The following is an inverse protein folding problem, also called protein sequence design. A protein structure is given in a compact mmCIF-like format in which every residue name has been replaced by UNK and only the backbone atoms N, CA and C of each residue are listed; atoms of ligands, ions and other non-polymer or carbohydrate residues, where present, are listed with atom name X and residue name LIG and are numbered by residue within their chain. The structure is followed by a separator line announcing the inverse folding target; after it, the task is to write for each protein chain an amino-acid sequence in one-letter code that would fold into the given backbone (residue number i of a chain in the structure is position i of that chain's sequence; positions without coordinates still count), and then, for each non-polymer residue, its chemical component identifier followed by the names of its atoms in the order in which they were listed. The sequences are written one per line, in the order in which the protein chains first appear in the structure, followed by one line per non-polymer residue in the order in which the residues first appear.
data_IF_156771861784
#
_entry.id   IF_156771861784
#
_cell.length_a   1.000
_cell.length_b   1.000
_cell.length_c   1.000
_cell.angle_alpha   90.00
_cell.angle_beta   90.00
_cell.angle_gamma   90.00
#
_symmetry.space_group_name_H-M   'P 1'
#
loop_
_entity.id
_entity.type
_entity.pdbx_description
1 polymer ?
#
# COMPACT_ATOMS: atom_id res chain seq x y z
N UNK A 1 -65.71 -8.58 16.81
CA UNK A 1 -64.39 -9.17 16.77
C UNK A 1 -63.52 -8.89 15.43
N UNK A 2 -62.48 -8.24 15.33
CA UNK A 2 -61.64 -8.47 14.17
C UNK A 2 -60.62 -7.12 14.65
N UNK A 3 -60.07 -6.61 15.72
CA UNK A 3 -59.37 -5.59 16.11
C UNK A 3 -57.33 -6.28 15.98
N UNK A 4 -57.55 -6.99 14.46
CA UNK A 4 -55.86 -7.38 14.89
C UNK A 4 -55.06 -7.32 13.36
N UNK A 5 -55.89 -6.62 12.30
CA UNK A 5 -55.52 -6.49 11.09
C UNK A 5 -55.08 -4.86 10.92
N UNK A 6 -54.27 -4.25 11.87
CA UNK A 6 -53.51 -3.21 12.06
C UNK A 6 -51.57 -3.22 12.02
N UNK A 7 -51.90 -4.11 12.48
CA UNK A 7 -50.58 -4.40 13.71
C UNK A 7 -49.46 -5.53 12.68
N UNK A 8 -49.11 -5.63 11.31
CA UNK A 8 -47.85 -6.18 10.77
C UNK A 8 -47.97 -5.65 9.63
N UNK A 9 -47.14 -4.38 9.40
CA UNK A 9 -46.77 -3.74 7.77
C UNK A 9 -45.87 -2.68 8.64
N UNK A 10 -44.70 -3.38 9.89
CA UNK A 10 -43.44 -2.97 9.99
C UNK A 10 -42.91 -4.07 9.28
N UNK A 11 -43.05 -3.42 8.04
CA UNK A 11 -41.68 -3.71 6.67
C UNK A 11 -40.80 -3.46 7.15
N UNK A 12 -39.21 -3.70 7.85
CA UNK A 12 -38.24 -2.88 7.78
C UNK A 12 -38.08 -2.43 6.46
N UNK A 13 -37.92 -1.24 5.73
CA UNK A 13 -37.85 -0.54 4.93
C UNK A 13 -36.05 -0.23 5.44
N UNK A 14 -35.37 -1.09 5.14
CA UNK A 14 -34.01 -1.69 4.87
C UNK A 14 -33.59 -0.27 4.03
N UNK A 15 -33.39 0.91 4.68
CA UNK A 15 -32.89 2.24 4.45
C UNK A 15 -31.76 1.84 3.71
N UNK A 16 -31.84 2.07 2.08
CA UNK A 16 -30.92 1.92 1.19
C UNK A 16 -30.06 2.69 1.31
N UNK A 17 -28.80 2.53 1.95
CA UNK A 17 -27.20 3.12 1.72
C UNK A 17 -27.25 3.88 0.56
N UNK A 18 -27.03 5.12 0.67
CA UNK A 18 -26.48 5.72 -0.44
C UNK A 18 -25.35 5.22 -1.25
N UNK A 19 -25.24 4.74 -2.04
CA UNK A 19 -24.09 4.14 -2.74
C UNK A 19 -23.10 4.73 -3.45
N UNK A 20 -23.25 5.81 -3.59
CA UNK A 20 -22.69 7.20 -3.58
C UNK A 20 -23.01 8.80 -3.42
N UNK A 21 -21.49 9.41 -3.52
CA UNK A 21 -21.28 10.71 -2.81
C UNK A 21 -20.84 12.03 -3.77
N UNK A 22 -21.74 12.50 -4.47
CA UNK A 22 -20.73 13.49 -5.22
C UNK A 22 -20.69 13.00 -6.82
N UNK A 23 -21.73 12.59 -6.86
CA UNK A 23 -21.22 11.23 -8.16
C UNK A 23 -20.14 10.42 -8.11
N UNK A 24 -19.53 10.10 -6.93
CA UNK A 24 -18.68 8.92 -7.37
C UNK A 24 -19.35 7.75 -6.30
N UNK A 25 -18.56 6.63 -6.38
CA UNK A 25 -18.98 5.56 -5.67
C UNK A 25 -18.81 6.31 -3.69
N UNK A 26 -19.44 5.51 -3.29
CA UNK A 26 -19.41 5.58 -1.63
C UNK A 26 -19.50 3.97 -0.67
N UNK A 27 -18.50 4.26 -0.07
CA UNK A 27 -18.08 2.92 0.43
C UNK A 27 -18.46 3.01 2.09
N UNK A 28 -18.75 1.70 3.01
CA UNK A 28 -18.28 1.91 4.01
C UNK A 28 -17.02 1.99 4.79
N UNK A 29 -16.42 2.22 6.39
CA UNK A 29 -15.05 1.96 6.42
C UNK A 29 -14.79 0.87 6.37
N UNK A 30 -15.92 -0.64 6.85
CA UNK A 30 -15.77 -1.71 6.79
C UNK A 30 -15.48 -2.30 5.21
N UNK A 31 -16.38 -1.92 4.56
CA UNK A 31 -16.35 -2.45 2.99
C UNK A 31 -14.55 -1.78 2.52
N UNK A 32 -14.88 -0.87 2.75
CA UNK A 32 -13.21 -0.08 2.26
C UNK A 32 -12.09 -0.43 2.97
N UNK A 33 -12.33 -0.95 4.28
CA UNK A 33 -11.00 -1.90 4.79
C UNK A 33 -10.97 -2.92 4.45
N UNK A 34 -11.81 -3.80 4.36
CA UNK A 34 -12.06 -5.12 3.72
C UNK A 34 -11.42 -5.92 2.27
N UNK A 35 -11.87 -4.07 1.72
CA UNK A 35 -10.83 -4.66 -0.17
C UNK A 35 -9.80 -4.21 0.19
N UNK A 36 -8.94 -2.79 0.85
CA UNK A 36 -7.98 -2.33 0.73
C UNK A 36 -6.87 -2.93 1.54
N UNK A 37 -7.26 -3.84 2.88
CA UNK A 37 -6.24 -4.54 3.55
C UNK A 37 -6.82 -6.27 3.71
N UNK A 38 -7.38 -6.80 2.47
CA UNK A 38 -8.08 -8.03 2.40
C UNK A 38 -6.48 -9.25 2.61
N UNK A 39 -6.34 -9.78 3.32
CA UNK A 39 -5.67 -10.82 4.05
C UNK A 39 -6.08 -11.70 3.00
N UNK A 40 -4.67 -12.36 2.01
CA UNK A 40 -5.23 -13.45 1.26
C UNK A 40 -4.92 -14.91 2.08
N UNK A 41 -6.16 -16.20 2.12
CA UNK A 41 -6.03 -16.96 2.65
C UNK A 41 -5.66 -18.07 1.95
N UNK A 42 -5.94 -17.47 0.26
CA UNK A 42 -5.73 -18.67 -0.58
C UNK A 42 -4.67 -18.53 -1.77
N UNK A 43 -3.43 -17.55 -1.17
CA UNK A 43 -2.55 -17.38 -1.75
C UNK A 43 -2.75 -16.89 -3.42
N UNK A 44 -4.03 -16.18 -3.30
CA UNK A 44 -4.25 -15.36 -4.46
C UNK A 44 -3.80 -13.95 -4.22
N UNK A 45 -3.61 -13.40 -5.27
CA UNK A 45 -3.52 -11.71 -5.05
C UNK A 45 -4.42 -11.20 -5.61
N UNK A 46 -4.63 -10.50 -4.95
CA UNK A 46 -5.79 -9.64 -4.78
C UNK A 46 -5.76 -7.98 -4.65
N UNK A 47 -6.05 -7.38 -6.24
CA UNK A 47 -6.52 -5.82 -6.43
C UNK A 47 -7.29 -5.36 -5.97
N UNK A 48 -7.27 -3.54 -5.55
CA UNK A 48 -8.47 -2.98 -5.48
C UNK A 48 -7.87 -1.38 -5.96
N UNK A 49 -8.45 -1.05 -6.73
CA UNK A 49 -8.31 0.59 -7.53
C UNK A 49 -9.59 1.34 -7.12
N UNK A 50 -9.70 2.03 -6.40
CA UNK A 50 -10.65 2.80 -5.73
C UNK A 50 -10.13 4.44 -5.87
N UNK A 51 -11.26 5.17 -6.40
CA UNK A 51 -11.47 6.57 -6.26
C UNK A 51 -12.78 6.92 -6.07
N UNK A 52 -13.17 7.39 -4.91
CA UNK A 52 -14.54 7.76 -4.44
C UNK A 52 -14.28 8.24 -2.58
N UNK A 53 -15.47 7.99 -2.26
CA UNK A 53 -15.80 8.35 -1.20
C UNK A 53 -16.29 7.30 0.29
N UNK A 54 -15.26 7.63 1.32
CA UNK A 54 -15.95 6.72 2.34
C UNK A 54 -16.49 6.90 3.63
N UNK A 55 -17.54 6.42 4.02
CA UNK A 55 -18.07 6.70 5.39
C UNK A 55 -17.51 6.47 6.59
N UNK A 56 -16.45 7.09 7.37
CA UNK A 56 -15.81 6.51 8.41
C UNK A 56 -16.47 6.10 9.39
N UNK A 57 -15.57 5.45 10.19
CA UNK A 57 -16.71 5.06 11.68
C UNK A 57 -16.84 6.54 12.55
N UNK A 58 -16.46 7.60 12.47
CA UNK A 58 -17.14 8.65 13.38
C UNK A 58 -17.95 9.48 12.28
N UNK A 59 -18.85 8.49 10.87
CA UNK A 59 -19.38 9.62 10.68
C UNK A 59 -18.98 10.82 9.44
N UNK A 60 -17.97 10.98 9.47
CA UNK A 60 -17.35 12.00 8.40
C UNK A 60 -17.66 11.12 7.31
N UNK A 61 -17.60 11.79 6.08
CA UNK A 61 -17.21 11.25 4.85
C UNK A 61 -15.88 11.45 3.87
N UNK A 62 -14.96 10.95 3.60
CA UNK A 62 -13.50 11.50 3.37
C UNK A 62 -13.41 10.65 1.53
N UNK A 63 -12.79 11.82 1.14
CA UNK A 63 -12.26 11.19 -0.23
C UNK A 63 -11.29 9.98 -0.56
N UNK A 64 -11.00 9.31 -0.63
CA UNK A 64 -9.90 8.22 -1.23
C UNK A 64 -9.53 7.54 -2.60
N UNK A 65 -8.65 7.97 -3.02
CA UNK A 65 -7.45 7.71 -4.65
C UNK A 65 -6.70 6.96 -4.01
N UNK A 66 -7.19 5.10 -4.13
CA UNK A 66 -5.74 4.33 -3.84
C UNK A 66 -5.83 3.33 -4.74
N UNK A 67 -4.57 2.63 -4.73
CA UNK A 67 -4.17 1.21 -5.20
C UNK A 67 -3.94 0.28 -4.39
N UNK A 68 -4.35 -0.65 -4.54
CA UNK A 68 -3.88 -1.77 -3.53
C UNK A 68 -3.48 -3.17 -3.90
N UNK A 69 -2.45 -4.08 -3.50
CA UNK A 69 -2.47 -5.36 -3.68
C UNK A 69 -2.10 -5.92 -2.51
N UNK A 70 -2.84 -6.86 -2.55
CA UNK A 70 -2.52 -7.54 -1.41
C UNK A 70 -2.26 -9.28 -1.31
N UNK A 71 -1.45 -9.95 -0.56
CA UNK A 71 -1.40 -11.66 -0.91
C UNK A 71 -0.11 -11.66 -1.30
N UNK A 72 0.80 -10.63 -1.92
CA UNK A 72 2.02 -10.77 -2.33
C UNK A 72 3.01 -11.69 -1.70
N UNK A 73 3.63 -12.89 -2.40
CA UNK A 73 4.68 -13.48 -1.43
C UNK A 73 4.51 -13.41 0.27
N UNK A 74 3.42 -14.40 0.37
CA UNK A 74 3.07 -15.16 1.37
C UNK A 74 2.43 -13.86 2.38
N UNK A 75 1.88 -13.06 2.32
CA UNK A 75 0.96 -11.59 2.85
C UNK A 75 1.69 -10.28 2.78
N UNK A 76 2.44 -10.21 2.24
CA UNK A 76 3.11 -8.89 1.39
C UNK A 76 1.82 -8.01 1.14
N UNK A 77 1.44 -6.54 1.54
CA UNK A 77 0.35 -5.65 1.22
C UNK A 77 0.91 -4.51 0.63
N UNK A 78 1.26 -4.01 -0.57
CA UNK A 78 1.51 -2.71 -1.44
C UNK A 78 0.29 -1.83 -1.31
N UNK A 79 0.26 -0.87 -1.02
CA UNK A 79 -0.81 0.42 -1.42
C UNK A 79 -0.03 1.36 -1.58
N UNK A 80 -1.02 2.27 -2.55
CA UNK A 80 -0.58 4.05 -3.15
C UNK A 80 -1.64 4.87 -2.98
N UNK A 81 -1.74 5.31 -1.94
CA UNK A 81 -2.53 6.47 -1.53
C UNK A 81 -1.89 8.22 -2.11
N UNK A 82 -2.90 8.43 -2.50
CA UNK A 82 -3.23 10.25 -2.81
C UNK A 82 -3.19 10.44 -1.46
N UNK A 83 -2.57 11.81 -1.33
CA UNK A 83 -2.99 12.45 0.30
C UNK A 83 -2.10 13.86 -0.23
N UNK A 84 -2.97 14.60 0.98
CA UNK A 84 -2.38 16.45 1.19
C UNK A 84 -1.03 16.56 0.93
N UNK A 85 -0.53 16.23 2.32
CA UNK A 85 1.11 16.02 2.95
C UNK A 85 1.13 15.26 3.91
N UNK A 86 1.63 14.24 3.79
CA UNK A 86 2.19 13.26 4.63
C UNK A 86 2.81 13.82 5.91
N UNK A 87 3.81 15.19 6.00
CA UNK A 87 4.63 15.72 6.68
C UNK A 87 3.46 16.49 7.93
N UNK A 88 2.13 17.12 7.35
CA UNK A 88 1.41 18.01 8.15
C UNK A 88 0.38 16.82 8.75
N UNK A 89 0.43 15.50 8.77
CA UNK A 89 -0.46 15.03 9.56
C UNK A 89 -1.76 14.74 9.05
N UNK A 90 -2.11 13.50 8.87
CA UNK A 90 -3.16 13.26 8.02
C UNK A 90 -4.66 13.77 8.51
N UNK A 91 -4.72 14.77 7.74
CA UNK A 91 -6.22 15.20 7.60
C UNK A 91 -7.19 14.61 6.47
N UNK A 92 -8.14 13.72 6.98
CA UNK A 92 -9.06 12.64 5.30
C UNK A 92 -9.23 14.23 4.62
N UNK A 93 -8.78 13.52 3.44
CA UNK A 93 -9.37 14.41 1.96
C UNK A 93 -10.76 14.85 1.76
N UNK A 94 -11.25 15.82 1.53
CA UNK A 94 -12.52 15.86 1.37
C UNK A 94 -13.36 16.03 0.03
N UNK A 95 -11.92 15.74 -1.15
CA UNK A 95 -12.37 16.43 -2.53
C UNK A 95 -11.58 15.66 -3.16
N UNK A 96 -11.31 14.97 -4.58
CA UNK A 96 -10.17 14.90 -5.56
C UNK A 96 -9.30 15.88 -5.44
N UNK A 97 -9.41 17.47 -5.92
CA UNK A 97 -8.57 18.75 -5.98
C UNK A 97 -7.72 18.96 -4.79
N UNK A 98 -7.73 17.99 -3.58
CA UNK A 98 -6.65 18.03 -2.46
C UNK A 98 -5.55 17.41 -2.53
N UNK A 99 -5.77 16.05 -3.43
CA UNK A 99 -4.26 15.31 -3.64
C UNK A 99 -3.19 16.17 -4.18
N UNK A 100 -2.19 15.93 -3.47
CA UNK A 100 -0.82 16.59 -3.44
C UNK A 100 0.61 16.03 -4.07
N UNK A 101 0.34 14.66 -3.54
CA UNK A 101 1.59 13.36 -3.60
C UNK A 101 0.74 12.41 -3.32
N UNK A 102 0.99 11.19 -4.00
CA UNK A 102 1.22 9.44 -3.67
C UNK A 102 2.17 9.10 -2.75
N UNK A 103 1.62 8.16 -1.66
CA UNK A 103 2.46 7.62 -0.97
C UNK A 103 2.74 6.40 -0.79
N UNK A 104 3.59 5.84 -1.07
CA UNK A 104 3.85 4.04 -1.34
C UNK A 104 3.80 3.86 -0.08
N UNK A 105 3.14 2.19 0.39
CA UNK A 105 3.32 1.71 1.37
C UNK A 105 3.38 0.70 1.23
N UNK A 106 4.55 -0.09 1.84
CA UNK A 106 4.07 -2.00 1.32
C UNK A 106 4.46 -2.34 3.48
N UNK A 107 3.27 -3.52 3.61
CA UNK A 107 3.35 -3.75 5.01
C UNK A 107 4.20 -5.57 4.49
N UNK A 108 4.96 -5.99 4.75
CA UNK A 108 6.13 -6.97 5.05
C UNK A 108 6.06 -7.74 5.95
N UNK A 109 5.13 -9.13 5.94
CA UNK A 109 4.50 -9.89 7.20
C UNK A 109 6.32 -9.93 8.61
N UNK A 110 6.36 -10.28 9.79
CA UNK A 110 7.49 -10.97 10.10
C UNK A 110 7.75 -12.63 9.97
N UNK A 111 6.74 -12.82 9.74
CA UNK A 111 7.09 -14.21 9.06
C UNK A 111 8.06 -14.32 7.59
N UNK A 112 7.59 -13.19 6.89
CA UNK A 112 8.42 -13.00 5.58
C UNK A 112 9.91 -12.60 5.90
N UNK A 113 10.10 -11.59 6.97
CA UNK A 113 11.31 -10.98 6.93
C UNK A 113 11.92 -11.75 7.70
N UNK A 114 11.55 -12.30 8.67
CA UNK A 114 12.72 -13.67 9.21
C UNK A 114 13.02 -14.80 8.37
N UNK A 115 11.97 -15.29 7.55
CA UNK A 115 12.56 -16.14 6.15
C UNK A 115 13.24 -15.82 5.39
N UNK A 116 13.75 -14.31 4.80
CA UNK A 116 14.49 -14.01 4.18
C UNK A 116 15.26 -13.13 4.74
N UNK A 117 15.68 -13.63 6.06
CA UNK A 117 16.98 -12.32 6.78
C UNK A 117 16.55 -11.14 6.26
N UNK A 118 15.95 -10.40 6.60
CA UNK A 118 15.72 -8.80 6.36
C UNK A 118 15.16 -8.22 7.63
N UNK A 119 15.34 -7.00 7.69
CA UNK A 119 14.80 -6.26 8.19
C UNK A 119 14.31 -4.93 7.88
N UNK A 120 12.79 -4.58 7.33
CA UNK A 120 12.14 -3.66 7.04
C UNK A 120 11.94 -2.47 7.83
N UNK A 121 12.00 -0.98 7.93
CA UNK A 121 12.00 0.31 8.86
C UNK A 121 12.58 0.97 8.65
N UNK A 122 11.31 1.93 8.75
CA UNK A 122 11.81 3.65 8.12
C UNK A 122 10.98 3.62 6.75
N UNK A 123 11.75 3.76 5.85
CA UNK A 123 11.99 4.17 4.33
C UNK A 123 13.08 3.56 3.54
N UNK A 124 13.16 1.52 4.45
CA UNK A 124 13.98 1.31 3.72
C UNK A 124 13.98 -0.70 4.02
N UNK A 125 14.23 -1.47 3.25
CA UNK A 125 14.57 -2.82 3.84
C UNK A 125 16.25 -3.50 3.91
N UNK A 126 16.82 -3.48 4.71
CA UNK A 126 17.85 -4.33 4.92
C UNK A 126 18.29 -5.98 4.41
N UNK A 127 19.24 -6.40 4.41
CA UNK A 127 19.65 -7.43 4.38
C UNK A 127 20.45 -7.55 6.27
N UNK A 128 20.06 -8.41 7.19
CA UNK A 128 20.22 -8.19 8.47
C UNK A 128 22.07 -8.69 8.61
N UNK A 129 22.88 -8.90 7.68
CA UNK A 129 24.32 -8.26 7.27
C UNK A 129 24.30 -6.93 7.04
N UNK A 130 23.87 -6.04 6.08
CA UNK A 130 24.01 -4.93 5.86
C UNK A 130 23.01 -4.17 6.99
N UNK A 131 22.26 -4.38 7.52
CA UNK A 131 21.93 -3.66 8.83
C UNK A 131 22.75 -3.90 10.07
N UNK A 132 23.55 -4.79 10.46
CA UNK A 132 24.65 -5.00 11.12
C UNK A 132 25.53 -3.92 10.85
N UNK A 133 26.03 -3.89 9.76
CA UNK A 133 27.09 -3.17 9.29
C UNK A 133 27.23 -1.69 9.34
N UNK A 134 25.70 -1.29 8.97
CA UNK A 134 25.35 0.25 9.35
C UNK A 134 25.04 0.86 10.80
N UNK A 135 24.39 -0.25 11.60
CA UNK A 135 23.86 0.28 12.76
C UNK A 135 24.94 -0.49 13.83
N UNK A 136 25.85 -1.08 13.58
CA UNK A 136 26.19 -2.31 14.90
C UNK A 136 25.39 -3.26 15.16
N UNK A 137 26.15 -4.15 15.65
CA UNK A 137 25.50 -5.19 16.54
C UNK A 137 24.80 -5.45 17.71
N UNK A 138 24.81 -4.73 18.58
CA UNK A 138 24.18 -3.81 19.63
C UNK A 138 22.44 -3.19 19.15
N UNK A 139 22.94 -2.36 18.13
CA UNK A 139 21.51 -2.01 18.12
C UNK A 139 20.66 -3.05 16.99
N UNK A 140 21.42 -3.39 16.35
CA UNK A 140 20.90 -4.96 15.17
C UNK A 140 19.97 -5.42 16.05
N UNK A 141 20.45 -5.92 17.10
CA UNK A 141 19.56 -6.87 18.27
C UNK A 141 18.56 -6.81 18.86
N UNK A 142 18.38 -5.64 18.94
CA UNK A 142 17.13 -5.54 18.89
C UNK A 142 15.85 -4.92 18.01
N UNK A 143 16.20 -3.84 17.54
CA UNK A 143 15.59 -4.35 15.80
C UNK A 143 15.27 -5.93 14.96
N UNK A 144 16.26 -6.24 15.52
CA UNK A 144 15.88 -7.67 14.71
C UNK A 144 14.83 -8.82 15.26
N UNK A 145 14.92 -8.37 16.85
CA UNK A 145 14.01 -8.80 17.80
C UNK A 145 12.59 -8.86 17.20
N UNK A 146 12.39 -6.99 17.65
CA UNK A 146 10.66 -6.71 17.14
C UNK A 146 10.68 -7.04 15.75
N UNK A 147 10.99 -6.79 14.84
CA UNK A 147 11.03 -7.32 13.54
C UNK A 147 10.85 -8.62 13.00
N UNK A 148 11.14 -9.13 13.76
CA UNK A 148 10.96 -10.90 13.71
C UNK A 148 10.06 -11.63 14.57
N UNK A 149 9.25 -10.84 15.60
CA UNK A 149 8.52 -10.95 16.96
C UNK A 149 7.17 -11.97 16.62
N UNK A 150 6.30 -12.49 16.55
CA UNK A 150 5.49 -12.56 16.34
C UNK A 150 4.26 -12.06 17.22
N UNK A 151 4.51 -11.66 18.51
CA UNK A 151 3.73 -10.77 19.16
C UNK A 151 3.50 -9.75 18.68
N UNK A 152 2.44 -8.97 18.40
CA UNK A 152 1.94 -8.20 17.99
C UNK A 152 2.16 -8.08 16.59
N UNK A 153 0.76 -7.75 15.72
CA UNK A 153 0.67 -7.09 14.95
C UNK A 153 2.13 -5.79 14.44
N UNK A 154 3.23 -6.43 14.13
CA UNK A 154 3.87 -5.43 13.24
C UNK A 154 2.51 -5.17 11.82
N UNK A 155 1.95 -4.82 11.60
CA UNK A 155 1.03 -4.52 10.65
C UNK A 155 0.83 -3.29 10.78
N UNK A 156 1.46 -2.84 11.50
CA UNK A 156 2.52 -0.81 10.95
C UNK A 156 3.42 -1.11 9.97
N UNK A 157 2.74 -1.08 8.70
CA UNK A 157 3.31 -1.36 7.70
C UNK A 157 4.23 -0.32 7.24
N UNK A 158 5.17 -0.39 6.79
CA UNK A 158 6.41 0.57 6.37
C UNK A 158 5.90 1.15 5.41
N UNK A 159 6.62 2.64 5.59
CA UNK A 159 6.04 3.82 4.17
C UNK A 159 7.72 3.45 3.19
N UNK A 160 7.31 2.71 2.28
CA UNK A 160 8.90 2.13 1.46
C UNK A 160 8.97 3.51 0.62
N UNK A 161 8.04 4.28 -0.07
CA UNK A 161 8.31 5.55 -1.25
C UNK A 161 7.18 6.60 -0.90
N UNK A 162 7.99 7.93 -0.75
CA UNK A 162 7.22 9.32 -1.25
C UNK A 162 7.32 9.14 -2.50
N UNK A 163 5.85 9.24 -3.39
CA UNK A 163 5.73 10.05 -5.11
C UNK A 163 5.80 10.86 -4.69
N UNK A 164 5.94 11.97 -5.43
CA UNK A 164 6.20 13.45 -5.54
C UNK A 164 5.67 13.89 -7.18
N UNK A 165 4.19 12.52 -7.26
CA UNK A 165 3.73 12.63 -8.12
C UNK A 165 2.19 13.60 -7.69
N UNK A 166 2.60 14.88 -7.87
CA UNK A 166 1.15 15.79 -7.48
C UNK A 166 0.14 15.29 -9.02
N UNK A 167 -0.98 15.04 -8.56
CA UNK A 167 -1.84 15.33 -10.16
C UNK A 167 -2.13 16.22 -10.39
N UNK A 168 -2.40 17.48 -10.34
CA UNK A 168 -2.49 18.53 -10.71
C UNK A 168 -1.31 19.36 -11.63
N UNK A 169 0.12 18.57 -11.39
CA UNK A 169 1.07 18.97 -12.17
C UNK A 169 1.44 17.59 -13.16
N UNK A 170 1.03 16.82 -12.86
CA UNK A 170 1.69 15.41 -13.42
C UNK A 170 0.78 15.17 -14.76
N UNK A 171 0.40 15.20 -15.78
CA UNK A 171 -0.24 14.50 -17.06
C UNK A 171 0.01 13.18 -17.01
N UNK A 172 -1.47 12.21 -16.62
CA UNK A 172 -1.68 11.05 -16.10
C UNK A 172 -1.11 10.40 -14.99
N UNK A 173 -1.19 11.06 -13.93
CA UNK A 173 -0.56 10.78 -12.54
C UNK A 173 -1.27 9.51 -12.44
N UNK A 174 -2.29 8.79 -12.76
CA UNK A 174 -3.02 7.68 -11.88
C UNK A 174 -2.14 6.09 -13.23
N UNK A 175 -2.11 6.90 -14.37
CA UNK A 175 -1.51 5.68 -14.81
C UNK A 175 -0.02 5.69 -14.79
N UNK A 176 0.28 6.08 -14.11
CA UNK A 176 2.13 6.03 -13.70
C UNK A 176 1.70 5.61 -12.41
N UNK A 177 0.75 5.85 -11.07
CA UNK A 177 0.61 4.83 -10.16
C UNK A 177 0.36 3.54 -10.72
N UNK A 178 -0.54 3.38 -11.45
CA UNK A 178 -1.41 1.65 -12.11
C UNK A 178 0.35 1.15 -12.55
N UNK A 179 1.12 1.78 -13.50
CA UNK A 179 2.18 1.27 -13.70
C UNK A 179 3.20 0.77 -12.73
N UNK A 180 3.51 1.66 -11.79
CA UNK A 180 4.25 1.54 -10.60
C UNK A 180 3.91 0.21 -9.93
N UNK A 181 2.82 -0.34 -9.85
CA UNK A 181 1.86 -0.98 -8.92
C UNK A 181 2.66 -2.20 -9.80
N UNK A 182 1.89 -2.31 -10.88
CA UNK A 182 2.47 -3.43 -11.83
C UNK A 182 3.85 -3.79 -11.89
N UNK A 183 4.62 -3.19 -11.79
CA UNK A 183 6.54 -2.91 -11.55
C UNK A 183 6.57 -3.48 -10.32
N UNK A 184 5.45 -3.11 -9.21
CA UNK A 184 6.31 -4.03 -7.90
C UNK A 184 5.84 -5.31 -7.97
N UNK A 185 4.38 -5.69 -8.56
CA UNK A 185 4.13 -6.90 -8.20
C UNK A 185 4.71 -7.84 -9.10
N UNK A 186 5.16 -6.99 -10.34
CA UNK A 186 6.50 -8.20 -11.29
C UNK A 186 7.71 -8.41 -10.66
N UNK A 187 8.37 -7.31 -9.90
CA UNK A 187 9.32 -7.50 -8.77
C UNK A 187 9.17 -8.50 -7.58
N UNK A 188 8.11 -8.63 -7.20
CA UNK A 188 7.72 -9.78 -6.08
C UNK A 188 7.41 -10.98 -6.32
N UNK A 189 6.69 -11.09 -7.80
CA UNK A 189 6.89 -12.26 -8.53
C UNK A 189 7.64 -12.99 -8.64
N UNK A 190 8.50 -12.26 -9.19
CA UNK A 190 10.08 -12.88 -9.59
C UNK A 190 11.14 -13.18 -8.45
N UNK A 191 10.62 -13.12 -6.96
CA UNK A 191 11.37 -13.57 -5.68
C UNK A 191 12.68 -12.42 -5.68
N UNK A 192 12.61 -11.69 -6.59
CA UNK A 192 13.85 -10.59 -6.30
C UNK A 192 13.95 -10.49 -4.49
N UNK A 193 15.39 -10.14 -4.18
CA UNK A 193 15.71 -9.75 -3.05
C UNK A 193 15.09 -8.31 -2.53
N UNK A 194 14.33 -8.30 -0.85
CA UNK A 194 13.44 -7.64 -0.75
C UNK A 194 14.33 -6.54 -0.59
N UNK A 195 16.01 -6.88 0.22
CA UNK A 195 16.75 -6.13 0.61
C UNK A 195 17.12 -5.04 -0.87
N UNK A 196 16.47 -5.44 -2.02
CA UNK A 196 17.20 -4.43 -3.24
C UNK A 196 16.01 -3.75 -3.75
N UNK A 197 14.89 -3.85 -2.92
CA UNK A 197 13.52 -2.97 -3.09
C UNK A 197 13.70 -1.55 -3.35
N UNK A 198 14.66 -0.93 -2.21
CA UNK A 198 15.37 0.44 -2.74
C UNK A 198 15.57 0.82 -3.91
N UNK A 199 16.82 -0.45 -4.24
CA UNK A 199 17.57 0.20 -5.19
C UNK A 199 16.56 0.38 -6.51
N UNK A 200 15.23 -0.97 -6.63
CA UNK A 200 14.89 -0.87 -7.69
C UNK A 200 13.71 0.43 -7.80
N UNK A 201 13.49 1.00 -6.59
CA UNK A 201 12.41 2.32 -6.45
C UNK A 201 13.25 2.99 -7.14
N UNK A 202 14.44 3.19 -6.48
CA UNK A 202 14.87 4.31 -7.04
C UNK A 202 15.32 4.80 -8.28
N UNK A 203 15.30 3.67 -8.86
CA UNK A 203 15.39 3.80 -10.78
C UNK A 203 13.80 4.00 -11.44
N UNK A 204 12.79 3.38 -10.63
CA UNK A 204 11.53 3.78 -11.33
C UNK A 204 11.41 4.99 -10.86
N UNK A 205 11.31 6.26 -9.62
CA UNK A 205 11.34 7.24 -9.45
C UNK A 205 11.85 8.39 -10.67
N UNK A 206 13.33 7.78 -11.26
CA UNK A 206 14.15 8.27 -11.77
C UNK A 206 13.33 8.34 -13.08
N UNK A 207 13.00 7.19 -13.59
CA UNK A 207 12.13 6.87 -14.53
C UNK A 207 10.74 7.71 -14.82
N UNK A 208 10.32 7.56 -13.83
CA UNK A 208 8.59 8.50 -13.84
C UNK A 208 8.82 10.09 -13.72
N UNK A 209 10.51 10.94 -13.04
CA UNK A 209 10.82 12.18 -13.14
C UNK A 209 11.23 12.29 -14.71
N UNK A 210 11.51 11.07 -15.34
CA UNK A 210 12.09 11.55 -16.77
C UNK A 210 13.27 11.54 -17.28
N UNK A 211 14.58 11.39 -15.72
CA UNK A 211 15.81 11.25 -15.82
C UNK A 211 16.00 10.25 -16.11
N UNK A 212 15.63 9.49 -17.58
CA UNK A 212 15.87 7.97 -18.11
C UNK A 212 15.17 7.68 -18.41
N UNK A 213 14.94 6.99 -19.91
CA UNK A 213 14.63 6.09 -20.38
C UNK A 213 13.86 4.91 -19.99
N UNK A 214 13.14 4.31 -20.53
CA UNK A 214 12.33 3.10 -20.17
C UNK A 214 13.74 1.76 -20.36
N UNK A 215 14.69 2.06 -21.81
CA UNK A 215 15.91 1.28 -21.72
C UNK A 215 16.66 0.79 -20.75
N UNK A 216 17.37 2.22 -20.61
CA UNK A 216 18.15 2.44 -18.99
C UNK A 216 17.22 2.48 -18.10
N UNK A 217 16.65 2.53 -18.25
CA UNK A 217 15.76 2.00 -16.46
C UNK A 217 15.85 0.06 -16.28
N UNK A 218 15.40 -0.48 -17.45
CA UNK A 218 15.35 -2.00 -17.37
C UNK A 218 16.87 -2.25 -17.15
N UNK A 219 18.07 -1.20 -17.81
CA UNK A 219 19.13 -2.06 -17.82
C UNK A 219 19.82 -1.96 -16.59
N UNK A 220 19.64 -0.91 -15.81
CA UNK A 220 19.62 -0.16 -14.05
C UNK A 220 18.86 -1.34 -13.71
N UNK A 221 18.15 -1.93 -13.63
CA UNK A 221 17.21 -2.60 -12.63
C UNK A 221 17.76 -4.29 -12.78
N UNK A 222 18.01 -4.74 -14.07
CA UNK A 222 18.83 -5.57 -14.18
C UNK A 222 20.37 -5.46 -13.62
N UNK A 223 20.95 -5.03 -13.80
CA UNK A 223 22.72 -4.81 -13.26
C UNK A 223 22.21 -4.27 -11.66
N UNK A 224 21.30 -4.06 -10.70
CA UNK A 224 20.99 -3.98 -9.30
C UNK A 224 20.54 -5.00 -9.03
N UNK A 225 20.05 -6.08 -9.55
CA UNK A 225 19.19 -7.44 -9.49
C UNK A 225 19.94 -8.61 -9.77
N UNK A 226 20.98 -8.32 -10.91
CA UNK A 226 21.92 -9.60 -10.91
C UNK A 226 23.25 -9.62 -10.64
N UNK A 227 23.39 -8.73 -9.91
CA UNK A 227 24.71 -8.79 -8.90
C UNK A 227 24.73 -10.04 -8.08
N UNK A 228 24.05 -10.69 -7.60
CA UNK A 228 23.86 -11.21 -6.60
C UNK A 228 23.49 -12.82 -7.27
N UNK A 229 23.01 -13.07 -8.32
CA UNK A 229 23.06 -14.45 -8.89
C UNK A 229 24.30 -15.62 -8.94
N UNK A 230 25.26 -14.62 -8.73
CA UNK A 230 26.37 -15.58 -8.34
C UNK A 230 27.08 -15.62 -7.03
N UNK A 231 26.84 -16.33 -6.19
CA UNK A 231 27.47 -16.84 -4.74
C UNK A 231 26.99 -18.03 -4.08
#
# INVERSE_FOLDING_TARGET
MSNKLVKKINKSIKTIKPTTHKGLPLLSFEEFRSQYTSQSTDNTIKTFDFQGYVEMENGNIEYRDVTAMNGLRDGIHIGIDGTIDYHKGQTGLKKPEQIEEYVVYITIPASVQKKEGVICKYDNCYSIEDYIKKWGEKEAKEDIKKAHSEDKLNSDGYVVMRLDIDPKKTPNARKKISSLSHAFNEYLRQDYPLGKLYDFMRVIDSLLAGNINPFEANSKIKEKLLDYSTD
#
